data_IF_569785329991
#
_entry.id   IF_569785329991
#
_cell.length_a   1.000
_cell.length_b   1.000
_cell.length_c   1.000
_cell.angle_alpha   90.00
_cell.angle_beta   90.00
_cell.angle_gamma   90.00
#
_symmetry.space_group_name_H-M   'P 1'
#
loop_
_entity.id
_entity.type
_entity.pdbx_description
1 polymer ?
#
# COMPACT_ATOMS: atom_id res chain seq x y z
N UNK A 1 -19.75 23.10 -5.47
CA UNK A 1 -18.82 22.70 -4.82
C UNK A 1 -19.12 21.47 -4.28
N UNK A 2 -18.59 20.11 -4.26
CA UNK A 2 -18.46 19.06 -3.54
C UNK A 2 -17.33 19.41 -2.26
N UNK A 3 -17.62 19.38 -1.40
CA UNK A 3 -17.25 19.11 0.09
C UNK A 3 -16.25 18.01 0.41
N UNK A 4 -15.55 17.77 -0.56
CA UNK A 4 -14.68 16.69 0.12
C UNK A 4 -14.48 16.07 1.21
N UNK A 5 -15.14 15.34 2.14
CA UNK A 5 -14.47 15.40 3.42
C UNK A 5 -13.26 14.31 3.56
N UNK A 6 -12.59 14.19 4.63
CA UNK A 6 -11.64 12.84 5.06
C UNK A 6 -12.30 11.70 4.95
N UNK A 7 -13.52 11.66 5.57
CA UNK A 7 -14.25 10.43 5.31
C UNK A 7 -14.66 10.50 4.02
N UNK A 8 -14.91 10.35 3.10
CA UNK A 8 -15.31 10.07 1.49
C UNK A 8 -13.63 9.63 0.91
N UNK A 9 -12.84 10.77 1.00
CA UNK A 9 -11.68 9.94 1.07
C UNK A 9 -11.45 8.56 1.61
N UNK A 10 -10.88 9.00 3.02
CA UNK A 10 -11.29 7.47 4.18
C UNK A 10 -11.66 6.01 2.96
N UNK A 11 -13.08 6.56 2.70
CA UNK A 11 -13.84 5.84 2.12
C UNK A 11 -13.50 4.82 1.26
N UNK A 12 -13.16 5.70 0.36
CA UNK A 12 -12.91 5.57 -1.71
C UNK A 12 -11.10 4.93 -1.38
N UNK A 13 -10.53 5.13 -0.54
CA UNK A 13 -9.14 4.47 -0.08
C UNK A 13 -9.34 2.82 0.68
N UNK A 14 -10.20 2.87 1.35
CA UNK A 14 -10.55 2.17 1.93
C UNK A 14 -11.55 0.78 1.16
N UNK A 15 -12.18 1.06 0.13
CA UNK A 15 -12.70 0.54 -1.09
C UNK A 15 -11.63 -0.17 -2.01
N UNK A 16 -10.98 0.57 -2.05
CA UNK A 16 -9.78 0.18 -3.56
C UNK A 16 -8.79 -0.68 -2.80
N UNK A 17 -8.46 -0.38 -1.66
CA UNK A 17 -7.37 -1.30 -0.57
C UNK A 17 -8.30 -3.07 -0.69
N UNK A 18 -9.94 -2.80 -0.36
CA UNK A 18 -10.96 -4.21 -0.02
C UNK A 18 -10.32 -4.67 -1.98
N UNK A 19 -10.89 -4.11 -3.01
CA UNK A 19 -10.87 -4.73 -4.43
C UNK A 19 -9.34 -4.95 -4.50
N UNK A 20 -8.20 -4.46 -4.04
CA UNK A 20 -6.71 -4.89 -3.93
C UNK A 20 -6.59 -6.41 -3.32
N UNK A 21 -7.43 -6.63 -1.82
CA UNK A 21 -7.42 -7.94 -1.24
C UNK A 21 -7.81 -8.64 -1.56
N UNK A 22 -9.24 -8.31 -2.79
CA UNK A 22 -9.78 -9.73 -3.28
C UNK A 22 -9.18 -10.26 -4.40
N UNK A 23 -8.99 -9.18 -5.12
CA UNK A 23 -7.85 -9.98 -6.30
C UNK A 23 -6.46 -9.18 -6.57
N UNK A 24 -5.62 -9.30 -5.25
CA UNK A 24 -3.94 -9.19 -5.62
C UNK A 24 -3.40 -8.92 -6.92
N UNK A 25 -3.42 -9.86 -7.63
CA UNK A 25 -2.87 -10.25 -8.84
C UNK A 25 -3.09 -9.07 -9.63
N UNK A 26 -4.24 -8.61 -10.03
CA UNK A 26 -5.07 -8.04 -10.91
C UNK A 26 -5.12 -6.62 -10.66
N UNK A 27 -5.51 -5.97 -9.33
CA UNK A 27 -5.43 -4.83 -8.93
C UNK A 27 -4.79 -4.18 -8.66
N UNK A 28 -3.86 -4.73 -8.10
CA UNK A 28 -2.21 -4.32 -7.65
C UNK A 28 -1.89 -2.44 -8.46
N UNK A 29 -2.22 -2.36 -9.57
CA UNK A 29 -2.36 -1.00 -10.25
C UNK A 29 -3.21 0.05 -9.42
N UNK A 30 -4.45 -0.10 -8.77
CA UNK A 30 -5.07 0.97 -7.90
C UNK A 30 -4.09 1.20 -6.60
N UNK A 31 -3.12 0.24 -6.33
CA UNK A 31 -1.96 1.61 -5.59
C UNK A 31 -1.25 2.91 -6.49
N UNK A 32 -0.82 2.39 -7.71
CA UNK A 32 -0.89 3.80 -7.98
C UNK A 32 -1.90 5.51 -7.91
N UNK A 33 -3.35 4.70 -7.86
CA UNK A 33 -4.82 5.56 -7.72
C UNK A 33 -4.57 5.50 -6.30
N UNK A 34 -4.45 4.79 -5.71
CA UNK A 34 -3.79 5.35 -4.09
C UNK A 34 -2.92 6.45 -3.52
N UNK A 35 -1.60 6.02 -4.06
CA UNK A 35 -0.56 7.25 -4.54
C UNK A 35 -0.95 8.61 -4.98
N UNK A 36 -2.03 8.67 -5.78
CA UNK A 36 -1.84 10.13 -6.39
C UNK A 36 -2.68 10.35 -5.18
N UNK A 37 -3.53 10.15 -4.87
CA UNK A 37 -4.26 10.23 -4.13
C UNK A 37 -3.74 10.65 -2.59
N UNK A 38 -3.37 10.21 -1.77
CA UNK A 38 -1.78 10.58 -0.89
C UNK A 38 -1.20 11.77 -1.13
N UNK A 39 -0.45 11.92 -2.57
CA UNK A 39 0.16 13.01 -2.77
C UNK A 39 -1.15 14.25 -2.90
N UNK A 40 -2.51 14.48 -3.42
CA UNK A 40 -3.09 15.26 -3.46
C UNK A 40 -3.41 15.76 -2.27
N UNK A 41 -3.39 14.52 -1.03
CA UNK A 41 -3.90 15.28 -0.33
C UNK A 41 -2.66 16.16 0.63
N UNK A 42 -1.46 15.46 0.32
CA UNK A 42 -0.16 16.02 0.96
C UNK A 42 -0.58 18.09 -0.01
N UNK A 43 -0.70 17.61 -0.93
CA UNK A 43 -0.81 19.04 -1.64
C UNK A 43 -1.99 20.32 -0.79
N UNK A 44 -2.82 19.50 -0.15
CA UNK A 44 -4.17 20.49 0.29
C UNK A 44 -3.63 20.95 1.64
N UNK A 45 -3.28 19.64 2.43
CA UNK A 45 -3.18 19.90 3.48
C UNK A 45 -1.17 19.54 4.66
N UNK A 46 -0.93 19.78 3.42
CA UNK A 46 1.02 20.33 3.61
C UNK A 46 1.66 18.98 4.36
N UNK A 47 1.32 18.30 4.39
CA UNK A 47 2.25 17.16 4.79
C UNK A 47 3.39 16.41 4.28
N UNK A 48 4.36 16.57 4.13
CA UNK A 48 5.44 16.36 3.00
C UNK A 48 6.07 14.48 3.64
N UNK A 49 5.13 13.81 4.45
CA UNK A 49 5.28 12.33 4.47
C UNK A 49 4.28 11.56 3.72
N UNK A 50 3.57 12.12 3.29
CA UNK A 50 2.33 11.56 2.01
C UNK A 50 2.80 11.09 1.14
N UNK A 51 3.87 12.51 0.42
CA UNK A 51 4.36 12.04 -0.48
C UNK A 51 5.76 11.50 -0.95
N UNK A 52 5.90 11.14 -0.26
CA UNK A 52 7.20 9.74 -0.12
C UNK A 52 6.65 8.67 0.50
N UNK A 53 5.46 8.41 1.00
CA UNK A 53 4.76 7.49 0.79
C UNK A 53 4.06 7.08 -0.65
N UNK A 54 4.19 8.09 -1.13
CA UNK A 54 2.99 8.15 -2.55
C UNK A 54 4.05 7.67 -3.71
N UNK A 55 5.21 8.11 -3.57
CA UNK A 55 6.45 7.97 -4.27
C UNK A 55 6.83 6.54 -3.84
N UNK A 56 6.64 6.20 -3.07
CA UNK A 56 6.88 4.39 -3.02
C UNK A 56 6.51 3.44 -2.96
N UNK A 57 4.80 3.90 -3.01
CA UNK A 57 3.95 2.98 -3.20
C UNK A 57 3.64 3.20 -4.65
N UNK A 58 4.58 4.21 -5.59
CA UNK A 58 4.51 3.98 -7.12
C UNK A 58 5.33 2.74 -8.01
N UNK A 59 6.24 2.34 -6.98
CA UNK A 59 7.11 1.60 -7.03
C UNK A 59 6.65 -0.13 -6.78
N UNK A 60 5.75 -0.37 -5.63
CA UNK A 60 5.23 -1.66 -5.39
C UNK A 60 4.43 -2.57 -6.14
N UNK A 61 3.61 -1.67 -7.23
CA UNK A 61 2.77 -2.49 -8.31
C UNK A 61 3.63 -3.92 -8.76
N UNK A 62 4.60 -3.42 -9.76
CA UNK A 62 5.68 -4.12 -10.49
C UNK A 62 5.94 -5.12 -9.86
N UNK A 63 6.54 -4.90 -8.41
CA UNK A 63 7.54 -5.67 -7.74
C UNK A 63 6.49 -6.62 -6.92
N UNK A 64 5.42 -6.32 -6.47
CA UNK A 64 4.10 -7.50 -6.06
C UNK A 64 4.08 -8.12 -6.64
N UNK A 65 3.31 -7.92 -8.05
CA UNK A 65 2.83 -8.93 -8.73
C UNK A 65 3.50 -10.01 -9.52
N UNK A 66 4.98 -9.84 -9.56
CA UNK A 66 5.91 -10.64 -10.22
C UNK A 66 5.65 -11.78 -8.56
N UNK A 67 6.17 -11.15 -7.52
CA UNK A 67 6.23 -12.22 -6.58
C UNK A 67 4.69 -12.87 -6.55
N UNK A 68 3.48 -12.05 -6.77
CA UNK A 68 2.38 -12.98 -6.38
C UNK A 68 1.98 -13.97 -7.15
N UNK A 69 1.79 -13.65 -8.46
CA UNK A 69 2.07 -14.61 -9.38
C UNK A 69 2.82 -15.66 -9.75
N UNK A 70 4.23 -15.39 -8.49
CA UNK A 70 5.33 -16.65 -8.66
C UNK A 70 4.74 -17.46 -7.57
N UNK A 71 4.03 -16.82 -6.38
CA UNK A 71 3.50 -17.60 -5.10
C UNK A 71 2.04 -18.47 -6.39
N UNK A 72 1.30 -17.65 -6.72
CA UNK A 72 0.26 -18.89 -7.50
C UNK A 72 0.61 -19.87 -8.50
N UNK A 73 2.21 -19.71 -9.10
CA UNK A 73 2.36 -21.22 -9.66
C UNK A 73 3.10 -21.94 -8.61
N UNK A 74 3.71 -21.61 -7.62
CA UNK A 74 4.58 -22.55 -6.36
C UNK A 74 3.93 -23.31 -5.83
N UNK A 75 2.69 -23.87 -5.73
CA UNK A 75 1.59 -24.69 -5.20
C UNK A 75 2.72 -26.06 -5.14
N UNK A 76 2.78 -26.65 -4.03
CA UNK A 76 3.34 -27.81 -4.12
C UNK A 76 4.96 -27.75 -4.35
N UNK A 77 5.10 -26.95 -3.79
CA UNK A 77 6.94 -26.68 -3.92
C UNK A 77 7.63 -27.10 -2.79
N UNK A 78 8.91 -26.62 -2.26
CA UNK A 78 9.43 -27.39 -1.19
C UNK A 78 9.41 -26.68 -0.13
N UNK A 79 9.49 -27.04 1.04
CA UNK A 79 9.54 -26.29 2.28
C UNK A 79 10.00 -24.81 2.02
N UNK A 80 11.36 -24.46 1.51
CA UNK A 80 11.94 -23.48 1.01
C UNK A 80 11.00 -22.30 0.63
N UNK A 81 10.55 -22.65 -0.41
CA UNK A 81 9.24 -22.08 -1.65
C UNK A 81 7.88 -21.52 -0.62
N UNK A 82 7.71 -22.84 0.44
CA UNK A 82 6.14 -22.68 1.12
C UNK A 82 6.70 -21.19 1.97
N UNK A 83 7.93 -21.04 2.73
CA UNK A 83 8.78 -20.11 3.46
C UNK A 83 8.43 -18.99 2.76
N UNK A 84 8.99 -18.54 1.41
CA UNK A 84 9.04 -17.50 0.56
C UNK A 84 7.76 -16.98 0.11
N UNK A 85 6.55 -17.89 0.05
CA UNK A 85 5.19 -17.79 -0.33
C UNK A 85 4.87 -17.27 0.78
N UNK A 86 4.71 -17.56 2.15
CA UNK A 86 4.25 -16.89 3.66
C UNK A 86 4.98 -15.48 3.60
N UNK A 87 5.84 -15.57 3.44
CA UNK A 87 6.59 -14.27 3.75
C UNK A 87 6.46 -12.98 2.83
N UNK A 88 5.97 -13.47 1.58
CA UNK A 88 5.31 -12.12 0.53
C UNK A 88 3.96 -12.15 0.80
N UNK A 89 3.16 -12.80 1.31
CA UNK A 89 2.43 -12.87 1.83
C UNK A 89 2.09 -11.68 3.07
N UNK A 90 2.66 -12.40 4.20
CA UNK A 90 2.68 -11.70 5.60
C UNK A 90 3.31 -9.79 4.65
N UNK A 91 3.91 -9.80 3.85
CA UNK A 91 4.85 -8.36 3.43
C UNK A 91 3.23 -7.78 2.90
N UNK A 92 2.96 -8.36 2.06
CA UNK A 92 1.10 -8.41 1.29
C UNK A 92 0.18 -7.44 2.59
N UNK A 93 0.25 -8.00 3.66
CA UNK A 93 -0.77 -7.89 4.49
C UNK A 93 -0.77 -7.28 5.03
N UNK A 94 0.43 -6.64 5.64
CA UNK A 94 1.22 -5.57 6.16
C UNK A 94 1.29 -4.59 5.55
N UNK A 95 1.29 -4.31 4.38
CA UNK A 95 1.46 -3.41 3.56
C UNK A 95 0.27 -2.75 3.37
N UNK A 96 -1.45 -3.78 3.22
CA UNK A 96 -2.07 -3.05 3.21
C UNK A 96 -2.70 -2.90 4.29
N UNK A 97 -2.91 -3.00 5.41
CA UNK A 97 -3.25 -2.83 7.00
C UNK A 97 -2.12 -1.78 7.22
N UNK A 98 -1.07 -1.44 6.46
CA UNK A 98 -0.63 0.15 6.68
C UNK A 98 -1.55 0.90 6.04
N UNK A 99 -1.96 0.97 5.08
CA UNK A 99 -2.46 1.84 4.14
C UNK A 99 -3.97 1.95 4.92
N UNK A 100 -4.61 0.90 5.33
CA UNK A 100 -6.03 1.20 6.05
C UNK A 100 -5.60 1.93 7.37
N UNK A 101 -4.48 1.76 7.84
CA UNK A 101 -4.30 2.80 9.31
C UNK A 101 -4.19 4.65 8.59
N UNK A 102 -3.27 4.46 7.33
CA UNK A 102 -3.39 5.83 6.44
C UNK A 102 -4.67 6.41 6.08
N UNK A 103 -5.60 5.62 5.62
CA UNK A 103 -7.27 5.99 5.29
C UNK A 103 -7.78 6.55 6.72
N UNK A 104 -7.41 5.65 7.89
CA UNK A 104 -8.24 5.94 9.38
C UNK A 104 -7.85 6.89 9.71
N UNK A 105 -6.46 7.36 9.82
CA UNK A 105 -5.77 8.74 9.94
C UNK A 105 -6.69 10.05 8.72
N UNK A 106 -6.61 9.63 7.90
CA UNK A 106 -7.36 10.82 7.34
C UNK A 106 -8.69 10.78 7.60
N UNK A 107 -9.54 10.38 7.92
CA UNK A 107 -10.77 9.95 8.16
C UNK A 107 -11.07 11.00 9.71
N UNK A 108 -9.72 10.02 10.69
CA UNK A 108 -10.41 11.19 12.12
C UNK A 108 -9.86 12.46 12.36
N UNK A 109 -8.63 12.57 11.47
CA UNK A 109 -8.12 13.59 12.13
C UNK A 109 -8.21 14.96 11.20
N UNK A 110 -9.40 16.06 11.95
CA UNK A 110 -9.10 17.21 11.08
C UNK A 110 -7.61 18.50 10.50
N UNK A 111 -6.47 18.23 11.37
CA UNK A 111 -5.79 18.38 10.65
C UNK A 111 -4.93 17.04 10.88
N UNK A 112 -4.08 17.09 9.88
CA UNK A 112 -3.15 15.62 9.70
C UNK A 112 -1.33 16.63 9.74
N UNK A 113 -1.00 15.77 10.30
CA UNK A 113 0.46 15.88 10.65
C UNK A 113 1.37 14.59 10.25
N UNK A 114 3.25 15.42 10.13
CA UNK A 114 3.70 14.03 9.63
C UNK A 114 3.71 12.95 10.54
N UNK A 115 3.72 13.03 11.80
CA UNK A 115 3.70 12.45 12.91
C UNK A 115 2.89 10.97 12.74
N UNK A 116 2.10 11.46 12.40
CA UNK A 116 0.74 10.58 11.76
C UNK A 116 1.02 9.60 10.75
N UNK A 117 1.70 9.93 9.81
CA UNK A 117 1.95 9.11 9.29
C UNK A 117 3.77 7.95 9.01
N UNK A 118 4.63 8.24 10.22
CA UNK A 118 5.92 8.22 10.14
C UNK A 118 5.61 6.61 10.54
N UNK A 119 4.89 5.87 11.17
CA UNK A 119 5.11 4.63 11.28
C UNK A 119 4.27 3.91 10.02
N UNK A 120 3.77 4.16 9.24
CA UNK A 120 3.45 4.10 7.80
C UNK A 120 4.61 4.11 6.86
N UNK A 121 5.48 5.19 6.51
CA UNK A 121 6.51 5.71 5.81
C UNK A 121 7.57 4.60 6.00
N UNK A 122 7.80 4.12 7.49
CA UNK A 122 9.11 3.02 8.05
C UNK A 122 8.19 1.99 7.17
N UNK A 123 6.95 1.32 7.24
CA UNK A 123 6.66 -0.09 6.87
C UNK A 123 6.90 -0.05 5.00
N UNK A 124 6.28 0.96 4.79
CA UNK A 124 6.36 1.23 3.27
C UNK A 124 7.38 1.06 2.73
N UNK A 125 8.52 1.63 3.52
CA UNK A 125 9.87 1.80 2.94
C UNK A 125 10.30 0.39 2.92
N UNK A 126 10.30 -0.12 4.32
CA UNK A 126 10.29 -1.55 4.64
C UNK A 126 10.23 -2.65 3.48
N UNK A 127 8.63 -2.53 3.16
CA UNK A 127 8.29 -3.17 1.77
C UNK A 127 9.00 -3.02 0.94
N UNK A 128 9.57 -1.92 0.44
CA UNK A 128 10.44 -1.58 -0.97
C UNK A 128 11.34 -2.27 -0.30
N UNK A 129 12.04 -2.30 0.63
CA UNK A 129 13.29 -2.66 0.72
C UNK A 129 13.16 -4.35 0.88
N UNK A 130 12.58 -5.09 1.45
CA UNK A 130 12.05 -6.38 1.79
C UNK A 130 11.81 -7.12 0.49
N UNK A 131 11.21 -6.99 -0.48
CA UNK A 131 10.99 -7.34 -1.90
C UNK A 131 12.11 -7.60 -3.12
N UNK A 132 12.29 -9.50 -3.05
CA UNK A 132 13.87 -9.20 -3.83
C UNK A 132 13.53 -8.46 -5.59
N UNK A 133 14.18 -8.13 -5.69
CA UNK A 133 14.17 -8.00 -7.54
C UNK A 133 14.00 -9.27 -8.15
N UNK A 134 12.88 -9.71 -8.93
CA UNK A 134 12.63 -10.17 -9.67
C UNK A 134 13.57 -11.20 -10.72
N UNK A 135 14.93 -10.33 -10.80
CA UNK A 135 15.85 -10.41 -11.65
C UNK A 135 16.94 -11.58 -11.26
N UNK A 136 17.20 -11.90 -9.73
CA UNK A 136 18.23 -12.67 -9.32
C UNK A 136 17.64 -14.00 -9.03
#
# INVERSE_FOLDING_TARGET
>A
MVNLGGSEIAGRLREMLNEIKELPEFRLNKLYDLAAILIAIREVKAVPTLVVIGHDLFLLPERLRSWLLWKAGSYGGTPETEKLCSAVTKIFEDLIGTLERVAECIEKSEVLEDKDFSEALKTIEGTVNALPSPRE
#
